data_IF_887430358787
#
_entry.id   IF_887430358787
#
_cell.length_a   1.000
_cell.length_b   1.000
_cell.length_c   1.000
_cell.angle_alpha   90.00
_cell.angle_beta   90.00
_cell.angle_gamma   90.00
#
_symmetry.space_group_name_H-M   'P 1'
#
loop_
_entity.id
_entity.type
_entity.pdbx_description
1 polymer ?
#
# COMPACT_ATOMS: atom_id res chain seq x y z
N UNK A 1 -13.20 19.88 17.39
CA UNK A 1 -14.58 19.92 17.45
C UNK A 1 -15.19 19.19 16.31
N UNK A 2 -14.60 20.36 14.78
CA UNK A 2 -15.28 19.78 13.75
C UNK A 2 -14.58 18.87 12.98
N UNK A 3 -13.25 18.01 13.08
CA UNK A 3 -12.44 17.08 12.40
C UNK A 3 -12.99 16.10 13.06
N UNK A 4 -13.21 15.72 14.24
CA UNK A 4 -14.14 14.70 14.64
C UNK A 4 -15.82 14.94 14.19
N UNK A 5 -16.06 15.59 14.03
CA UNK A 5 -18.02 15.36 13.44
C UNK A 5 -17.10 14.93 11.82
N UNK A 6 -16.60 15.94 10.91
CA UNK A 6 -15.92 15.41 9.63
C UNK A 6 -15.58 14.04 9.97
N UNK A 7 -14.74 13.07 10.55
CA UNK A 7 -14.84 11.55 10.68
C UNK A 7 -15.55 10.85 10.84
N UNK A 8 -16.70 11.34 11.95
CA UNK A 8 -18.02 10.27 11.98
C UNK A 8 -18.50 10.57 10.99
N UNK A 9 -18.68 11.22 10.55
CA UNK A 9 -19.71 11.19 9.05
C UNK A 9 -18.77 10.89 7.75
N UNK A 10 -17.06 10.64 8.06
CA UNK A 10 -16.52 9.75 6.40
C UNK A 10 -16.61 8.46 6.98
N UNK A 11 -16.42 8.06 8.12
CA UNK A 11 -16.70 6.78 8.05
C UNK A 11 -18.31 6.28 8.53
N UNK A 12 -18.82 6.71 8.52
CA UNK A 12 -20.75 6.57 8.08
C UNK A 12 -21.00 6.45 6.34
N UNK A 13 -20.02 7.45 5.86
CA UNK A 13 -20.41 7.03 4.43
C UNK A 13 -19.37 6.14 4.27
N UNK A 14 -18.08 5.82 4.48
CA UNK A 14 -17.36 4.34 4.03
C UNK A 14 -18.66 2.96 4.70
N UNK A 15 -18.77 3.01 5.65
CA UNK A 15 -19.59 2.35 6.10
C UNK A 15 -20.96 1.73 5.22
N UNK A 16 -21.42 2.59 4.32
CA UNK A 16 -22.92 2.80 3.49
C UNK A 16 -21.92 2.61 2.46
N UNK A 17 -21.34 1.48 2.00
CA UNK A 17 -20.12 1.87 0.89
C UNK A 17 -19.77 2.52 -0.43
N UNK A 18 -20.07 3.72 0.29
CA UNK A 18 -20.34 4.77 -0.22
C UNK A 18 -21.59 5.53 -1.02
N UNK A 19 -22.88 4.76 -0.57
CA UNK A 19 -23.71 4.90 -0.89
C UNK A 19 -24.53 6.35 -0.34
N UNK A 20 -24.33 6.78 1.12
CA UNK A 20 -24.84 8.12 2.16
C UNK A 20 -24.60 8.82 1.47
N UNK A 21 -24.76 9.55 0.20
CA UNK A 21 -24.32 11.24 -0.10
C UNK A 21 -24.88 12.14 0.83
N UNK A 22 -25.72 12.37 1.26
CA UNK A 22 -25.97 12.99 2.98
C UNK A 22 -24.53 13.10 3.91
N UNK A 23 -24.10 11.86 4.28
CA UNK A 23 -22.61 12.00 4.92
C UNK A 23 -21.57 12.35 4.44
N UNK A 24 -21.45 11.63 2.83
CA UNK A 24 -20.59 12.50 2.23
C UNK A 24 -20.73 13.85 2.78
N UNK A 25 -21.60 14.90 1.88
CA UNK A 25 -21.50 16.48 2.03
C UNK A 25 -21.30 16.43 3.88
N UNK A 26 -22.22 16.27 4.77
CA UNK A 26 -22.35 16.31 6.31
C UNK A 26 -20.28 16.30 6.67
N UNK A 27 -19.64 15.31 5.82
CA UNK A 27 -18.20 15.59 6.27
C UNK A 27 -17.67 16.53 6.13
N UNK A 28 -17.61 16.76 4.57
CA UNK A 28 -17.24 17.67 3.88
C UNK A 28 -17.36 19.05 4.32
N UNK A 29 -18.61 19.54 5.00
CA UNK A 29 -18.69 20.83 5.96
C UNK A 29 -18.37 20.07 6.63
N UNK A 30 -18.34 19.67 7.83
CA UNK A 30 -17.36 18.87 8.78
C UNK A 30 -15.87 20.08 8.93
N UNK A 31 -15.09 19.45 7.94
CA UNK A 31 -13.93 19.57 7.76
C UNK A 31 -13.51 21.16 7.42
N UNK A 32 -14.46 21.70 6.60
CA UNK A 32 -14.33 22.89 6.01
C UNK A 32 -14.54 23.75 6.96
N UNK A 33 -15.80 23.56 7.89
CA UNK A 33 -15.57 24.60 8.70
C UNK A 33 -14.71 24.47 10.09
N UNK A 34 -13.92 23.30 9.59
CA UNK A 34 -12.68 23.38 10.72
C UNK A 34 -11.72 24.15 10.41
N UNK A 35 -11.46 23.68 8.64
CA UNK A 35 -10.77 24.99 8.25
C UNK A 35 -10.58 26.44 8.48
N UNK A 36 -11.69 26.72 8.60
CA UNK A 36 -12.27 28.44 9.03
C UNK A 36 -11.30 28.71 9.96
N UNK A 37 -11.46 27.60 10.84
CA UNK A 37 -10.74 27.84 12.35
C UNK A 37 -9.28 27.79 12.27
N UNK A 38 -8.97 26.50 11.73
CA UNK A 38 -7.12 26.30 11.80
C UNK A 38 -7.47 25.21 10.32
N UNK A 39 -6.71 25.68 9.76
CA UNK A 39 -6.33 25.24 8.18
C UNK A 39 -4.56 24.01 8.15
N UNK A 40 -5.08 23.35 8.76
CA UNK A 40 -4.49 22.15 9.55
C UNK A 40 -4.21 21.03 8.27
N UNK A 41 -3.51 20.63 8.16
CA UNK A 41 -3.16 19.36 6.98
C UNK A 41 -3.53 18.18 7.08
N UNK A 42 -4.04 17.98 8.32
CA UNK A 42 -5.47 16.84 8.45
C UNK A 42 -6.59 16.92 7.69
N UNK A 43 -7.36 18.41 7.97
CA UNK A 43 -8.43 19.02 7.36
C UNK A 43 -8.36 19.04 6.23
N UNK A 44 -6.94 19.79 5.68
CA UNK A 44 -7.03 20.04 4.37
C UNK A 44 -7.19 18.40 3.19
N UNK A 45 -6.56 17.84 3.91
CA UNK A 45 -6.35 15.89 3.25
C UNK A 45 -7.51 15.97 2.83
N UNK A 46 -7.91 15.64 4.52
CA UNK A 46 -9.82 14.64 4.24
C UNK A 46 -10.50 15.38 3.33
N UNK A 47 -10.44 17.30 3.36
CA UNK A 47 -11.25 17.81 2.53
C UNK A 47 -11.07 17.69 0.97
N UNK A 48 -10.19 17.29 0.50
CA UNK A 48 -9.26 17.21 -0.99
C UNK A 48 -9.84 15.52 -1.59
N UNK A 49 -9.74 14.70 -0.27
CA UNK A 49 -10.27 13.33 -0.46
C UNK A 49 -11.34 12.83 -1.17
N UNK A 50 -12.17 13.79 -0.29
CA UNK A 50 -14.16 13.90 -0.22
C UNK A 50 -14.08 14.64 -1.07
N UNK A 51 -13.21 15.27 -1.76
CA UNK A 51 -13.80 16.08 -3.23
C UNK A 51 -13.89 15.66 -4.17
N UNK A 52 -12.37 14.49 -4.00
CA UNK A 52 -12.40 13.18 -5.36
C UNK A 52 -13.44 12.66 -5.28
N UNK A 53 -13.61 12.09 -4.23
CA UNK A 53 -14.67 11.24 -3.91
C UNK A 53 -15.94 11.43 -4.48
N UNK A 54 -16.56 12.51 -4.63
CA UNK A 54 -17.23 13.51 -4.58
C UNK A 54 -17.64 13.85 -6.29
N UNK A 55 -16.63 13.11 -7.01
CA UNK A 55 -16.53 13.57 -8.36
C UNK A 55 -15.86 14.56 -9.06
N UNK A 56 -14.97 15.29 -7.85
CA UNK A 56 -14.12 17.00 -8.58
C UNK A 56 -13.23 16.17 -8.57
N UNK A 57 -12.48 17.10 -9.43
CA UNK A 57 -10.91 17.21 -10.16
C UNK A 57 -10.21 18.17 -10.03
N UNK A 58 -8.81 18.26 -10.12
CA UNK A 58 -7.97 19.63 -10.60
C UNK A 58 -8.60 20.60 -11.42
N UNK A 59 -9.15 20.02 -12.42
CA UNK A 59 -9.43 21.09 -13.44
C UNK A 59 -10.82 21.66 -13.57
N UNK A 60 -11.77 20.40 -12.72
CA UNK A 60 -13.14 21.49 -12.20
C UNK A 60 -13.35 22.33 -10.95
N UNK A 61 -12.48 21.89 -10.06
CA UNK A 61 -12.64 22.42 -8.71
C UNK A 61 -11.51 22.99 -8.12
N UNK A 62 -11.45 24.51 -8.04
CA UNK A 62 -10.69 25.54 -7.59
C UNK A 62 -10.62 25.87 -6.08
N UNK A 63 -11.41 25.07 -5.34
CA UNK A 63 -11.35 24.46 -4.08
C UNK A 63 -10.06 23.73 -3.90
N UNK A 64 -9.92 22.62 -4.77
CA UNK A 64 -9.30 20.96 -4.31
C UNK A 64 -8.05 22.00 -5.07
N UNK A 65 -7.58 22.67 -5.86
CA UNK A 65 -6.44 23.33 -6.69
C UNK A 65 -5.87 23.89 -5.46
N UNK A 66 -6.96 25.31 -4.86
CA UNK A 66 -6.38 25.74 -3.71
C UNK A 66 -5.47 24.83 -2.55
N UNK A 67 -6.49 24.03 -2.03
CA UNK A 67 -5.87 23.01 -1.23
C UNK A 67 -4.78 22.13 -1.57
N UNK A 68 -4.55 21.73 -2.68
CA UNK A 68 -3.43 20.69 -3.38
C UNK A 68 -2.36 21.41 -3.19
N UNK A 69 -2.36 22.69 -3.96
CA UNK A 69 -1.33 23.74 -3.66
C UNK A 69 -1.12 23.62 -2.09
N UNK A 70 -1.82 24.09 -1.44
CA UNK A 70 -1.46 24.72 0.24
C UNK A 70 -0.72 23.79 0.63
N UNK A 71 -1.06 22.13 0.29
CA UNK A 71 -0.46 20.61 0.98
C UNK A 71 1.04 20.93 0.09
N UNK A 72 0.93 20.83 -1.08
CA UNK A 72 2.07 21.10 -1.52
C UNK A 72 3.06 21.85 -1.16
N UNK A 73 2.75 22.87 -1.19
CA UNK A 73 3.37 24.19 -0.32
C UNK A 73 4.39 23.32 0.57
N UNK A 74 3.38 23.01 1.68
CA UNK A 74 3.66 22.47 3.26
C UNK A 74 5.09 21.14 2.86
N UNK A 75 4.09 20.35 2.43
CA UNK A 75 4.90 19.35 2.27
C UNK A 75 6.27 19.36 1.76
N UNK A 76 6.42 20.26 0.72
CA UNK A 76 7.32 21.04 0.27
C UNK A 76 9.12 21.80 1.39
N UNK A 77 8.58 22.05 2.32
CA UNK A 77 8.98 22.82 3.68
C UNK A 77 9.49 21.36 4.88
N UNK A 78 8.85 20.77 4.41
CA UNK A 78 9.61 19.27 5.48
C UNK A 78 10.73 18.71 4.71
N UNK A 79 10.96 18.98 3.47
CA UNK A 79 12.77 19.10 3.17
C UNK A 79 12.24 17.49 2.29
N UNK A 80 13.62 17.11 3.13
CA UNK A 80 14.01 15.33 1.86
C UNK A 80 12.74 14.62 2.76
N UNK A 81 11.71 13.62 1.84
CA UNK A 81 11.20 12.64 2.11
C UNK A 81 12.36 11.23 3.15
N UNK A 82 13.38 10.99 2.49
CA UNK A 82 13.67 10.17 4.22
C UNK A 82 14.33 10.60 5.33
N UNK A 83 14.36 12.16 5.39
CA UNK A 83 14.84 12.37 6.97
C UNK A 83 13.03 12.74 7.48
N UNK A 84 12.15 12.63 6.58
CA UNK A 84 10.67 12.35 7.84
C UNK A 84 10.43 11.48 8.23
N UNK A 85 10.25 11.59 9.85
CA UNK A 85 10.50 10.49 10.82
C UNK A 85 8.68 10.45 11.47
N UNK A 86 8.07 11.27 11.50
CA UNK A 86 6.62 12.10 11.65
C UNK A 86 5.80 10.78 10.33
N UNK A 87 4.94 9.74 10.76
CA UNK A 87 4.40 9.19 9.74
C UNK A 87 3.39 9.81 9.58
N UNK A 88 2.58 10.52 10.14
CA UNK A 88 1.28 11.29 9.44
C UNK A 88 1.69 12.86 8.13
N UNK A 89 3.07 13.26 8.52
CA UNK A 89 3.63 14.10 7.54
C UNK A 89 4.01 13.40 6.05
N UNK A 90 3.84 11.77 6.36
CA UNK A 90 4.48 10.81 5.45
C UNK A 90 3.21 10.24 4.73
N UNK A 91 1.86 10.22 5.06
CA UNK A 91 0.89 9.50 5.36
C UNK A 91 0.53 10.81 4.03
N UNK A 92 0.24 12.22 4.77
CA UNK A 92 -0.30 13.29 3.92
C UNK A 92 0.12 13.62 2.90
N UNK A 93 1.49 13.76 2.64
CA UNK A 93 2.65 13.36 1.48
C UNK A 93 2.05 12.44 0.37
N UNK A 94 1.73 11.23 1.12
CA UNK A 94 1.25 10.15 -0.05
C UNK A 94 -0.16 10.23 -0.38
N UNK A 95 -0.92 10.64 0.43
CA UNK A 95 -2.32 11.13 -0.29
C UNK A 95 -2.10 12.41 -0.93
N UNK A 96 -1.46 13.44 -0.71
CA UNK A 96 -1.46 14.40 -1.81
C UNK A 96 -0.83 14.04 -3.24
N UNK A 97 -0.02 12.86 -3.35
CA UNK A 97 0.81 11.88 -3.98
C UNK A 97 -0.04 12.09 -5.20
N UNK A 98 -1.12 11.00 -4.68
CA UNK A 98 -2.11 10.29 -4.83
C UNK A 98 -3.28 10.64 -5.66
N UNK A 99 -3.49 12.14 -4.92
CA UNK A 99 -5.09 12.98 -5.63
C UNK A 99 -4.06 13.84 -6.17
N UNK A 100 -2.39 14.09 -6.94
CA UNK A 100 -2.60 15.09 -8.01
C UNK A 100 -1.74 13.54 -8.96
N UNK A 101 -2.36 12.24 -9.00
CA UNK A 101 -1.71 11.07 -9.86
C UNK A 101 -0.12 11.18 -9.95
N UNK A 102 0.95 11.59 -9.45
CA UNK A 102 1.90 11.59 -9.45
C UNK A 102 2.60 10.46 -8.93
N UNK A 103 2.34 9.51 -8.88
CA UNK A 103 2.68 7.65 -8.53
C UNK A 103 4.15 7.62 -8.38
N UNK A 104 5.39 8.12 -8.91
CA UNK A 104 6.51 7.90 -8.39
C UNK A 104 6.85 8.79 -7.25
N UNK A 105 5.80 9.92 -6.91
CA UNK A 105 6.44 10.50 -5.23
C UNK A 105 5.38 9.16 -4.80
N UNK A 106 4.52 8.89 -4.88
CA UNK A 106 3.52 7.85 -3.92
C UNK A 106 4.03 7.06 -3.73
N UNK A 107 4.99 6.46 -4.68
CA UNK A 107 5.62 5.22 -4.47
C UNK A 107 6.90 5.25 -3.11
N UNK A 108 7.37 6.54 -3.75
CA UNK A 108 8.24 7.23 -2.88
C UNK A 108 7.76 7.29 -1.36
N UNK A 109 6.48 8.03 -0.73
CA UNK A 109 6.52 7.68 0.31
C UNK A 109 6.03 6.72 0.95
N UNK A 110 5.27 5.96 0.21
CA UNK A 110 4.81 4.41 0.61
C UNK A 110 5.88 3.64 1.15
N UNK A 111 7.17 3.65 0.48
CA UNK A 111 8.08 3.20 1.08
C UNK A 111 8.56 3.52 2.54
N UNK A 112 8.42 5.01 2.51
CA UNK A 112 9.11 5.64 3.65
C UNK A 112 8.15 5.31 4.70
N UNK A 113 7.01 5.14 4.79
CA UNK A 113 5.69 5.17 5.17
C UNK A 113 5.95 3.20 5.84
N UNK A 114 6.60 2.40 4.95
CA UNK A 114 6.95 1.11 4.81
C UNK A 114 7.93 0.84 6.35
N UNK A 115 9.04 2.21 5.85
CA UNK A 115 9.85 1.66 6.54
C UNK A 115 10.10 2.19 8.26
N UNK A 116 9.26 2.96 8.54
CA UNK A 116 8.49 4.02 9.92
C UNK A 116 8.03 3.01 10.36
N UNK A 117 7.56 1.73 10.38
CA UNK A 117 7.20 0.88 10.79
C UNK A 117 6.19 0.81 11.67
N UNK A 118 5.10 1.70 11.05
CA UNK A 118 4.05 2.21 12.11
C UNK A 118 2.77 1.36 12.34
N UNK A 119 2.01 1.44 13.50
CA UNK A 119 0.77 0.03 13.86
C UNK A 119 -0.11 -0.14 13.02
N UNK A 120 -0.65 -0.97 12.92
CA UNK A 120 -1.63 -1.66 11.73
C UNK A 120 -2.66 -0.23 11.46
N UNK A 121 -3.19 0.52 12.80
CA UNK A 121 -4.38 1.12 12.34
C UNK A 121 -4.10 2.23 12.04
N UNK A 122 -3.07 2.71 11.95
CA UNK A 122 -2.40 3.92 11.78
C UNK A 122 -2.30 3.90 9.65
N UNK A 123 -1.77 2.72 9.41
CA UNK A 123 -1.48 1.96 8.21
C UNK A 123 -3.21 1.68 7.36
N UNK A 124 -4.00 1.53 8.29
CA UNK A 124 -5.89 1.09 7.45
C UNK A 124 -5.98 2.29 7.50
N UNK A 125 -6.10 3.35 8.47
CA UNK A 125 -6.91 4.55 8.26
C UNK A 125 -6.01 5.31 7.16
N UNK A 126 -4.97 5.26 6.42
CA UNK A 126 -4.31 5.72 5.38
C UNK A 126 -4.85 4.88 3.90
N UNK A 127 -4.92 3.62 4.41
CA UNK A 127 -5.14 2.50 2.84
C UNK A 127 -6.71 3.04 3.02
N UNK A 128 -7.35 2.87 4.13
CA UNK A 128 -8.43 3.30 3.52
C UNK A 128 -9.29 4.47 2.92
N UNK A 129 -8.42 5.74 3.24
CA UNK A 129 -8.54 6.90 2.36
C UNK A 129 -7.99 6.48 0.67
N UNK A 130 -7.19 6.24 0.59
CA UNK A 130 -6.27 5.82 -0.87
C UNK A 130 -7.58 4.74 -1.49
N UNK A 131 -7.68 3.74 -0.96
CA UNK A 131 -8.76 2.23 -1.76
C UNK A 131 -10.17 3.32 -2.30
N UNK A 132 -10.36 4.79 -1.01
CA UNK A 132 -11.52 5.39 -1.48
C UNK A 132 -11.31 6.19 -3.05
N UNK A 133 -10.05 6.64 -2.73
CA UNK A 133 -9.63 7.50 -3.70
C UNK A 133 -9.62 7.03 -5.22
N UNK A 134 -8.97 5.90 -5.04
CA UNK A 134 -8.38 4.82 -6.51
C UNK A 134 -10.08 4.31 -6.53
N UNK A 135 -11.00 3.96 -6.27
CA UNK A 135 -12.79 3.89 -5.82
C UNK A 135 -13.50 4.28 -6.88
N UNK A 136 -13.30 5.85 -6.83
CA UNK A 136 -14.18 7.00 -7.14
C UNK A 136 -13.43 7.93 -8.33
N UNK A 137 -12.22 7.57 -8.60
CA UNK A 137 -11.45 8.09 -9.59
C UNK A 137 -11.95 7.17 -10.97
N UNK A 138 -11.82 7.94 -11.77
CA UNK A 138 -11.88 7.47 -13.29
C UNK A 138 -10.51 6.47 -13.87
N UNK A 139 -10.94 5.29 -14.08
CA UNK A 139 -9.64 4.22 -14.53
C UNK A 139 -9.01 5.05 -15.62
N UNK A 140 -7.40 4.73 -15.28
CA UNK A 140 -6.59 5.32 -15.77
C UNK A 140 -6.80 4.59 -17.80
N UNK A 141 -6.76 5.32 -19.09
CA UNK A 141 -6.55 4.43 -19.97
C UNK A 141 -6.26 2.91 -20.48
N UNK A 142 -6.73 2.25 -20.47
CA UNK A 142 -5.78 0.75 -20.24
C UNK A 142 -4.62 0.85 -21.21
N UNK A 143 -4.66 1.23 -22.13
CA UNK A 143 -2.77 1.22 -23.23
C UNK A 143 -1.86 1.91 -22.77
N UNK A 144 -1.33 2.42 -21.58
CA UNK A 144 -0.43 3.39 -20.78
C UNK A 144 -0.15 3.20 -19.56
N UNK A 145 -0.48 1.99 -19.10
CA UNK A 145 0.26 1.97 -17.71
C UNK A 145 1.48 2.70 -17.17
N UNK A 146 2.03 3.50 -17.07
CA UNK A 146 3.22 3.66 -16.70
C UNK A 146 4.31 2.80 -15.50
N UNK A 147 5.68 2.37 -15.74
CA UNK A 147 6.26 1.65 -14.71
C UNK A 147 5.56 2.02 -13.26
N UNK A 148 5.68 3.56 -12.73
CA UNK A 148 5.42 3.85 -11.46
C UNK A 148 3.77 3.39 -10.74
N UNK A 149 3.01 3.62 -12.04
CA UNK A 149 1.55 3.17 -11.61
C UNK A 149 1.82 1.70 -11.45
N UNK A 150 2.41 0.77 -12.09
CA UNK A 150 2.65 -0.96 -11.81
C UNK A 150 2.98 -1.30 -10.30
N UNK A 151 3.89 0.02 -9.58
CA UNK A 151 4.61 -0.21 -8.35
C UNK A 151 3.76 0.49 -7.50
N UNK A 152 2.65 1.34 -7.92
CA UNK A 152 2.14 1.61 -6.70
C UNK A 152 0.53 0.72 -6.62
N UNK A 153 0.81 -0.14 -7.72
CA UNK A 153 -0.19 -1.58 -7.47
C UNK A 153 0.03 -2.24 -6.89
N UNK A 154 1.74 -2.80 -6.79
CA UNK A 154 2.07 -3.33 -5.97
C UNK A 154 2.16 -3.13 -4.64
N UNK A 155 2.34 -2.03 -4.23
CA UNK A 155 2.78 -1.48 -2.56
C UNK A 155 1.10 -1.65 -2.33
N UNK A 156 -0.01 -1.18 -3.14
CA UNK A 156 -1.22 -1.66 -2.58
C UNK A 156 -1.52 -2.60 -2.53
N UNK A 157 -1.34 -3.37 -3.24
CA UNK A 157 -1.97 -4.96 -2.86
C UNK A 157 -1.02 -5.74 -2.15
N UNK A 158 0.14 -5.12 -1.53
CA UNK A 158 1.49 -5.61 -0.63
C UNK A 158 0.31 -4.97 1.00
N UNK A 159 0.29 -3.75 0.88
CA UNK A 159 -0.49 -3.27 2.11
C UNK A 159 -1.66 -3.35 2.32
N UNK A 160 -2.41 -3.56 1.04
CA UNK A 160 -3.94 -3.83 1.55
C UNK A 160 -3.96 -5.52 2.61
N UNK A 161 -3.01 -6.58 2.39
CA UNK A 161 -2.81 -7.55 3.31
C UNK A 161 -2.74 -7.06 4.72
N UNK A 162 -2.52 -6.06 5.14
CA UNK A 162 -2.76 -5.77 6.14
C UNK A 162 -4.10 -5.28 6.72
N UNK A 163 -5.23 -4.80 6.19
CA UNK A 163 -6.31 -4.96 6.32
C UNK A 163 -7.66 -5.98 5.95
N UNK A 164 -6.81 -7.19 5.09
CA UNK A 164 -7.64 -8.16 5.13
C UNK A 164 -7.63 -9.42 5.99
N UNK A 165 -7.31 -9.13 7.42
CA UNK A 165 -7.69 -10.01 8.65
C UNK A 165 -8.37 -10.15 9.16
N UNK A 166 -9.54 -10.13 9.02
CA UNK A 166 -11.06 -10.19 9.50
C UNK A 166 -12.57 -10.56 9.01
N UNK A 167 -12.22 -11.67 8.40
CA UNK A 167 -14.04 -12.68 7.96
C UNK A 167 -14.43 -12.54 6.54
N UNK A 168 -13.53 -11.40 5.63
CA UNK A 168 -14.31 -10.86 4.31
C UNK A 168 -14.14 -11.80 3.21
N UNK A 169 -13.42 -12.89 3.46
CA UNK A 169 -13.26 -13.90 2.51
C UNK A 169 -14.22 -15.09 2.20
N UNK A 170 -15.52 -14.71 3.48
CA UNK A 170 -16.33 -15.88 3.50
C UNK A 170 -17.36 -15.68 2.76
N UNK A 171 -17.38 -14.93 1.30
CA UNK A 171 -18.43 -14.16 1.02
C UNK A 171 -18.23 -14.07 -0.56
N UNK A 172 -17.23 -14.85 -1.17
CA UNK A 172 -17.04 -14.32 -2.85
C UNK A 172 -17.75 -16.13 -3.34
N UNK A 173 -17.62 -17.48 -2.77
CA UNK A 173 -17.97 -18.13 -3.40
C UNK A 173 -19.45 -18.93 -2.47
N UNK A 174 -20.73 -18.09 -3.26
CA UNK A 174 -21.62 -18.58 -3.75
C UNK A 174 -22.90 -17.95 -4.47
N UNK A 175 -22.37 -18.24 -5.63
CA UNK A 175 -23.37 -18.19 -7.11
C UNK A 175 -23.57 -19.70 -7.54
N UNK A 176 -25.00 -20.31 -7.46
CA UNK A 176 -25.18 -21.70 -7.49
C UNK A 176 -24.57 -22.77 -6.88
N UNK A 177 -25.18 -23.09 -6.18
CA UNK A 177 -26.37 -24.43 -6.44
C UNK A 177 -27.30 -24.74 -5.39
N UNK A 178 -28.21 -25.48 -5.30
CA UNK A 178 -29.75 -25.52 -4.74
C UNK A 178 -29.81 -25.88 -3.21
N UNK A 179 -30.99 -26.42 -2.56
CA UNK A 179 -31.24 -26.62 -1.51
C UNK A 179 -30.96 -28.01 -1.58
N UNK A 180 -31.12 -28.82 -0.17
CA UNK A 180 -31.32 -29.77 0.83
C UNK A 180 -29.88 -30.92 1.07
N UNK A 181 -29.39 -30.34 2.12
CA UNK A 181 -29.05 -31.55 3.24
C UNK A 181 -28.34 -30.88 4.63
N UNK A 182 -28.95 -31.69 5.52
CA UNK A 182 -28.64 -31.40 7.16
C UNK A 182 -26.59 -31.67 7.48
N UNK A 183 -26.85 -30.42 8.87
CA UNK A 183 -26.54 -30.84 10.11
C UNK A 183 -24.93 -31.35 10.05
N UNK A 184 -23.91 -30.75 9.26
CA UNK A 184 -22.70 -30.88 10.14
C UNK A 184 -21.87 -29.58 10.04
N UNK A 185 -21.43 -29.10 10.63
CA UNK A 185 -20.52 -28.25 11.39
C UNK A 185 -19.11 -28.47 10.72
N UNK A 186 -18.58 -27.87 9.50
CA UNK A 186 -17.09 -28.26 9.27
C UNK A 186 -16.54 -27.20 10.55
N UNK A 187 -15.21 -27.92 10.58
CA UNK A 187 -14.11 -26.90 11.25
C UNK A 187 -13.82 -25.77 10.31
N UNK A 188 -13.52 -24.71 10.55
CA UNK A 188 -13.47 -23.53 9.29
C UNK A 188 -12.53 -23.99 8.64
N UNK A 189 -12.40 -24.19 7.58
CA UNK A 189 -11.30 -24.32 7.01
C UNK A 189 -10.96 -22.72 6.07
N UNK A 190 -10.19 -22.30 6.90
CA UNK A 190 -9.23 -20.72 6.31
C UNK A 190 -8.75 -21.02 5.02
N UNK A 191 -9.28 -20.95 3.42
CA UNK A 191 -8.41 -21.08 2.17
C UNK A 191 -7.63 -20.43 2.79
N UNK A 192 -6.43 -20.54 3.11
CA UNK A 192 -4.50 -20.10 3.29
C UNK A 192 -4.51 -19.17 1.97
N UNK A 193 -3.83 -17.89 1.89
CA UNK A 193 -3.64 -17.42 1.15
C UNK A 193 -2.06 -18.05 0.43
N UNK A 194 -2.58 -18.28 -1.02
CA UNK A 194 -1.43 -19.25 -1.65
C UNK A 194 -0.37 -18.31 -2.08
N UNK A 195 -0.68 -17.26 -2.43
CA UNK A 195 0.19 -15.88 -3.13
C UNK A 195 0.25 -14.63 -2.50
N UNK A 196 1.17 -14.37 -1.89
CA UNK A 196 1.75 -13.38 -0.93
C UNK A 196 2.46 -12.05 -1.50
N UNK A 197 2.28 -11.31 -1.75
CA UNK A 197 3.23 -10.12 -1.93
C UNK A 197 4.07 -10.08 -1.10
N UNK A 198 5.38 -9.93 -1.08
CA UNK A 198 6.23 -9.59 -0.22
C UNK A 198 7.62 -8.76 -0.52
N UNK A 199 9.15 -8.26 0.03
CA UNK A 199 10.12 -7.29 0.09
C UNK A 199 11.07 -8.62 -0.42
N UNK A 200 11.53 -8.69 -0.99
CA UNK A 200 12.39 -10.02 -1.20
C UNK A 200 14.18 -9.11 -0.89
N UNK A 201 15.21 -9.65 0.39
CA UNK A 201 16.06 -9.01 0.31
C UNK A 201 17.36 -10.37 -0.08
N UNK A 202 17.92 -10.69 -0.69
CA UNK A 202 19.16 -11.34 -0.89
C UNK A 202 20.65 -11.19 0.48
N UNK A 203 20.66 -11.85 1.36
CA UNK A 203 21.58 -11.99 1.68
C UNK A 203 23.20 -10.55 1.58
N UNK A 204 23.19 -9.87 2.36
CA UNK A 204 24.46 -9.08 2.11
C UNK A 204 23.58 -7.92 1.16
N UNK A 205 22.75 -8.03 0.83
CA UNK A 205 22.22 -7.15 -0.37
C UNK A 205 21.34 -5.75 0.91
N UNK A 206 21.49 -4.91 1.12
CA UNK A 206 20.26 -3.72 1.24
C UNK A 206 19.08 -3.16 0.57
N UNK A 207 18.94 -3.82 -0.20
CA UNK A 207 18.30 -3.47 -1.18
C UNK A 207 16.72 -4.85 -0.98
N UNK A 208 15.64 -4.50 -1.14
CA UNK A 208 14.60 -5.47 -1.18
C UNK A 208 13.48 -5.50 -2.77
N UNK A 209 13.36 -6.14 -3.13
CA UNK A 209 12.68 -6.24 -4.25
C UNK A 209 11.52 -6.63 -4.42
N UNK A 210 10.49 -5.64 -5.03
CA UNK A 210 8.81 -6.60 -4.81
C UNK A 210 8.90 -7.75 -5.86
N UNK A 211 8.30 -8.75 -4.85
CA UNK A 211 8.10 -9.94 -5.52
C UNK A 211 6.67 -10.85 -5.17
N UNK A 212 5.77 -12.04 -5.59
CA UNK A 212 4.99 -12.68 -4.92
C UNK A 212 5.63 -13.68 -4.66
N UNK A 213 5.25 -14.79 -3.03
CA UNK A 213 5.89 -16.14 -2.96
C UNK A 213 4.66 -16.28 -2.90
N UNK A 214 4.97 -17.57 -4.18
CA UNK A 214 3.78 -19.06 -3.97
C UNK A 214 4.27 -20.17 -3.02
N UNK A 215 3.08 -20.33 -1.96
CA UNK A 215 3.50 -21.61 -1.14
C UNK A 215 3.10 -22.98 -1.98
N UNK A 216 3.95 -23.73 -2.61
CA UNK A 216 2.63 -24.69 -3.62
C UNK A 216 3.03 -26.39 -2.83
N UNK A 217 2.65 -26.16 -1.46
CA UNK A 217 2.68 -27.54 -0.65
C UNK A 217 2.28 -28.97 -1.27
N UNK A 218 0.71 -29.13 -2.12
CA UNK A 218 0.25 -29.58 -3.31
C UNK A 218 1.04 -29.93 -4.53
N UNK A 219 2.17 -29.57 -4.54
CA UNK A 219 2.86 -30.13 -5.85
C UNK A 219 3.87 -30.97 -5.59
N UNK A 220 4.08 -31.74 -6.88
CA UNK A 220 4.96 -32.39 -6.63
C UNK A 220 6.33 -32.36 -7.93
N UNK A 221 7.37 -32.05 -7.36
CA UNK A 221 7.80 -31.89 -5.77
C UNK A 221 7.11 -30.58 -5.58
N UNK A 222 6.81 -30.67 -4.35
CA UNK A 222 7.11 -29.43 -3.02
C UNK A 222 8.16 -28.73 -3.46
N UNK A 223 7.39 -27.04 -3.86
CA UNK A 223 8.24 -25.78 -4.05
C UNK A 223 7.53 -24.57 -3.21
N UNK A 224 8.42 -23.49 -3.15
CA UNK A 224 8.38 -22.44 -2.81
C UNK A 224 8.82 -21.68 -4.04
N UNK A 225 7.95 -20.62 -5.09
CA UNK A 225 8.44 -20.00 -5.76
C UNK A 225 8.23 -18.40 -5.20
N UNK A 226 9.05 -17.91 -5.86
CA UNK A 226 9.43 -16.06 -5.54
C UNK A 226 9.47 -15.91 -7.28
N UNK A 227 8.55 -15.35 -7.24
CA UNK A 227 8.10 -14.51 -8.75
C UNK A 227 8.24 -12.87 -8.69
N UNK A 228 9.47 -12.37 -9.25
CA UNK A 228 10.04 -11.04 -8.97
C UNK A 228 9.12 -10.36 -9.77
N UNK A 229 8.80 -8.95 -9.82
CA UNK A 229 7.81 -7.73 -10.48
C UNK A 229 9.11 -7.13 -11.33
N UNK A 230 8.88 -7.13 -12.67
CA UNK A 230 9.99 -6.80 -14.10
C UNK A 230 9.67 -5.36 -13.65
N UNK A 231 10.01 -4.55 -13.14
CA UNK A 231 9.71 -3.20 -12.55
C UNK A 231 11.14 -2.08 -12.28
N UNK A 232 12.43 -2.96 -12.67
CA UNK A 232 13.53 -2.60 -12.00
C UNK A 232 13.58 -1.20 -11.30
N UNK A 233 12.89 -1.95 -10.42
CA UNK A 233 13.08 -1.37 -8.81
C UNK A 233 13.17 -2.14 -8.17
N UNK A 234 13.81 -1.41 -7.00
CA UNK A 234 14.21 -1.77 -5.49
C UNK A 234 14.65 -0.25 -4.43
N UNK A 235 13.88 -1.16 -3.35
CA UNK A 235 13.94 -0.46 -2.11
C UNK A 235 15.39 -0.27 -1.91
N UNK A 236 16.13 0.36 -1.45
CA UNK A 236 17.12 0.79 -0.30
C UNK A 236 17.29 1.37 0.75
N UNK A 237 17.55 -0.14 1.66
CA UNK A 237 17.43 0.65 3.10
C UNK A 237 18.43 1.02 3.54
N UNK A 238 19.07 1.65 2.62
CA UNK A 238 20.27 2.69 2.54
C UNK A 238 19.57 4.37 2.23
N UNK A 239 19.13 5.27 2.53
CA UNK A 239 18.31 6.10 2.25
C UNK A 239 18.75 6.91 0.90
N UNK A 240 18.33 7.20 0.17
CA UNK A 240 18.58 8.24 -0.91
C UNK A 240 17.98 9.31 -0.73
N UNK A 241 18.72 9.96 -0.89
CA UNK A 241 18.04 11.62 -0.71
C UNK A 241 17.39 12.31 -1.78
N UNK A 242 15.75 12.52 -1.67
CA UNK A 242 14.79 13.24 -2.32
C UNK A 242 14.34 14.46 -1.80
N UNK A 243 14.79 15.78 -2.45
CA UNK A 243 14.03 17.16 -2.55
C UNK A 243 12.86 16.82 -3.17
N UNK A 244 12.00 17.77 -1.86
CA UNK A 244 10.58 17.77 -2.23
C UNK A 244 10.48 18.98 -3.03
N UNK A 245 11.27 19.99 -2.74
CA UNK A 245 11.35 21.62 -3.40
C UNK A 245 10.85 21.30 -5.33
N UNK A 246 11.36 20.29 -5.83
CA UNK A 246 11.51 20.52 -7.09
C UNK A 246 10.81 19.59 -8.12
N UNK A 247 9.66 19.13 -7.25
CA UNK A 247 8.42 17.86 -8.22
C UNK A 247 7.57 18.57 -9.01
N UNK A 248 8.04 20.43 -9.32
CA UNK A 248 6.78 20.61 -10.44
C UNK A 248 7.92 20.28 -12.24
N UNK A 249 8.84 20.13 -12.24
CA UNK A 249 9.43 19.87 -13.41
C UNK A 249 10.88 19.29 -13.67
N UNK A 250 10.44 17.91 -12.97
CA UNK A 250 12.13 17.05 -12.62
C UNK A 250 11.79 15.32 -13.41
N UNK A 251 12.50 15.29 -14.46
CA UNK A 251 12.59 14.06 -15.04
C UNK A 251 12.89 12.62 -13.73
N UNK A 252 12.47 11.79 -13.96
CA UNK A 252 12.53 10.47 -13.32
C UNK A 252 14.09 10.30 -13.07
N UNK A 253 14.47 10.33 -11.31
CA UNK A 253 15.62 9.85 -10.76
C UNK A 253 15.11 8.86 -10.11
N UNK A 254 14.48 7.35 -10.46
CA UNK A 254 14.62 6.16 -10.27
C UNK A 254 16.15 6.28 -10.20
N UNK A 255 17.03 5.77 -8.58
CA UNK A 255 18.48 5.09 -9.15
C UNK A 255 18.29 4.12 -10.51
N UNK A 256 18.71 4.45 -11.52
CA UNK A 256 19.02 3.19 -12.44
C UNK A 256 20.43 2.82 -11.71
N UNK A 257 20.45 1.37 -10.86
CA UNK A 257 21.60 0.78 -11.13
C UNK A 257 21.49 0.41 -12.31
N UNK A 258 22.67 -0.65 -12.91
CA UNK A 258 22.90 -1.05 -14.10
C UNK A 258 22.26 -1.92 -14.27
N UNK A 259 21.99 -2.15 -15.54
CA UNK A 259 21.04 -3.47 -16.81
C UNK A 259 21.81 -4.40 -16.30
N UNK A 260 21.33 -5.50 -16.83
CA UNK A 260 21.55 -7.00 -16.82
C UNK A 260 21.48 -8.38 -15.62
N UNK A 261 20.26 -8.07 -15.26
CA UNK A 261 19.78 -9.50 -14.93
C UNK A 261 18.19 -9.59 -15.34
N UNK A 262 18.05 -9.94 -16.25
CA UNK A 262 16.11 -10.63 -16.39
C UNK A 262 16.31 -11.70 -14.98
N UNK A 263 15.71 -11.28 -13.83
CA UNK A 263 15.77 -12.11 -12.42
C UNK A 263 14.94 -12.92 -13.17
N UNK A 264 15.53 -14.39 -12.99
CA UNK A 264 14.43 -15.39 -13.22
C UNK A 264 13.84 -15.78 -11.71
N UNK A 265 12.65 -15.89 -11.91
CA UNK A 265 11.86 -16.69 -10.79
C UNK A 265 12.70 -17.69 -10.21
N UNK A 266 12.45 -17.53 -8.73
CA UNK A 266 13.16 -18.81 -8.29
C UNK A 266 12.45 -19.59 -7.58
N UNK A 267 13.36 -20.85 -7.78
CA UNK A 267 12.02 -21.73 -7.61
C UNK A 267 12.96 -22.79 -6.39
N UNK A 268 12.19 -23.12 -5.32
CA UNK A 268 12.83 -23.60 -4.36
C UNK A 268 12.47 -25.26 -4.38
N UNK A 269 12.84 -26.44 -4.30
CA UNK A 269 11.98 -27.27 -4.04
C UNK A 269 12.59 -27.83 -2.33
N UNK A 270 11.82 -28.73 -1.77
CA UNK A 270 11.60 -28.90 -0.27
C UNK A 270 13.31 -29.26 -0.15
N UNK A 271 13.98 -29.86 -1.01
CA UNK A 271 15.58 -29.78 -0.74
C UNK A 271 16.44 -28.91 -1.42
N UNK A 272 16.29 -28.04 -1.30
CA UNK A 272 16.91 -26.53 -1.60
C UNK A 272 16.87 -25.87 -0.04
N UNK A 273 15.38 -26.09 0.79
CA UNK A 273 15.55 -25.15 2.08
C UNK A 273 16.32 -26.30 3.06
N UNK A 274 17.24 -25.44 4.31
CA UNK A 274 17.69 -25.99 5.00
C UNK A 274 16.54 -25.30 6.22
N UNK A 275 15.87 -24.27 6.48
CA UNK A 275 15.06 -24.08 7.28
C UNK A 275 14.72 -22.52 6.90
N UNK A 276 13.85 -22.03 7.64
CA UNK A 276 13.17 -20.67 8.23
C UNK A 276 13.27 -20.42 9.54
N UNK A 277 13.96 -19.15 9.70
CA UNK A 277 13.82 -18.71 10.97
C UNK A 277 13.03 -17.24 11.16
N UNK A 278 12.23 -16.77 12.08
CA UNK A 278 11.83 -15.55 12.01
C UNK A 278 12.73 -14.53 13.00
N UNK A 279 12.41 -13.46 12.94
CA UNK A 279 13.63 -12.12 12.97
C UNK A 279 13.00 -11.92 14.57
N UNK A 280 13.85 -11.83 15.55
CA UNK A 280 13.58 -11.27 16.95
C UNK A 280 13.25 -10.19 16.87
N UNK A 281 14.13 -9.65 16.13
CA UNK A 281 13.84 -7.46 16.49
C UNK A 281 12.63 -7.19 15.15
N UNK A 282 12.64 -7.96 14.52
CA UNK A 282 11.36 -7.43 13.26
C UNK A 282 10.21 -8.36 12.91
N UNK A 283 9.15 -7.98 13.38
CA UNK A 283 8.21 -8.70 13.46
C UNK A 283 7.29 -8.67 11.71
N UNK A 284 7.93 -8.33 11.38
CA UNK A 284 7.43 -8.51 9.91
C UNK A 284 8.18 -9.30 8.34
N UNK A 285 9.43 -9.78 8.97
CA UNK A 285 10.32 -10.63 8.07
C UNK A 285 10.81 -12.30 8.40
N UNK A 286 11.01 -13.18 7.75
CA UNK A 286 11.60 -13.88 8.14
C UNK A 286 13.18 -14.40 7.33
N UNK A 287 14.11 -15.17 7.41
CA UNK A 287 14.91 -15.67 6.62
C UNK A 287 14.56 -16.71 6.34
N UNK A 288 15.10 -17.55 4.93
CA UNK A 288 15.13 -18.53 4.22
C UNK A 288 16.75 -18.82 3.89
N UNK A 289 16.73 -19.65 4.83
CA UNK A 289 18.46 -20.61 4.55
C UNK A 289 17.78 -21.29 3.52
N UNK A 290 19.05 -21.15 2.36
CA UNK A 290 19.06 -22.10 1.56
C UNK A 290 19.92 -23.14 1.44
N UNK A 291 20.01 -24.41 0.16
CA UNK A 291 21.21 -25.23 0.62
C UNK A 291 22.90 -24.10 0.16
N UNK A 292 24.05 -25.01 0.40
CA UNK A 292 25.42 -23.95 0.33
C UNK A 292 25.54 -23.32 -1.41
N UNK A 293 24.90 -23.46 -2.62
CA UNK A 293 24.87 -23.71 -3.69
C UNK A 293 23.84 -22.48 -3.83
N UNK A 294 23.06 -22.02 -3.54
CA UNK A 294 22.03 -20.94 -3.12
C UNK A 294 22.44 -19.83 -1.97
N UNK A 295 22.06 -18.31 -2.25
CA UNK A 295 22.10 -17.33 -1.60
C UNK A 295 21.08 -17.46 -0.31
N UNK A 296 21.13 -17.38 0.78
CA UNK A 296 20.09 -16.85 1.97
C UNK A 296 19.68 -15.54 1.64
N UNK A 297 18.06 -16.00 1.59
CA UNK A 297 17.34 -14.64 1.59
C UNK A 297 16.39 -14.12 3.01
N UNK A 298 16.28 -12.71 3.04
CA UNK A 298 14.71 -12.29 3.86
C UNK A 298 13.95 -11.75 3.18
N UNK A 299 12.86 -12.44 3.48
CA UNK A 299 11.31 -12.20 3.01
C UNK A 299 11.03 -11.21 3.95
N UNK A 300 10.16 -10.34 3.58
CA UNK A 300 9.81 -8.71 4.46
C UNK A 300 8.24 -9.25 3.81
N UNK A 301 7.28 -8.63 4.86
CA UNK A 301 5.89 -9.10 4.72
C UNK A 301 5.40 -7.45 5.31
N UNK A 302 3.95 -7.63 4.79
CA UNK A 302 3.83 -6.25 5.27
C UNK A 302 3.57 -5.77 7.00
N UNK A 303 2.56 -7.00 7.02
CA UNK A 303 2.52 -7.26 8.98
C UNK A 303 3.01 -8.48 10.07
N UNK A 304 2.65 -8.89 10.41
CA UNK A 304 3.38 -10.01 11.81
C UNK A 304 2.12 -10.79 11.34
N UNK A 305 1.02 -10.68 11.34
CA UNK A 305 -0.11 -11.55 10.90
C UNK A 305 -0.14 -12.29 9.62
N UNK A 306 -0.12 -11.47 8.79
CA UNK A 306 0.89 -12.64 7.11
C UNK A 306 1.58 -13.30 7.04
N UNK A 307 2.52 -12.57 7.82
CA UNK A 307 4.22 -13.43 7.86
C UNK A 307 3.67 -14.86 8.42
N UNK A 308 2.97 -14.99 9.71
CA UNK A 308 2.54 -16.20 10.67
C UNK A 308 2.02 -17.24 9.58
N UNK A 309 0.69 -17.16 8.68
CA UNK A 309 -0.02 -17.47 7.82
C UNK A 309 1.28 -18.83 6.97
#
# INVERSE_FOLDING_TARGET
MYGLFGRIQKDRFMDSHGEDKEALDLAIQGYREGLKIDANEYLLVNVATLLVIKGMDLETSAEMRKICNTLNLRVGQKGNISTINDYWDVATLFEVRVISEDYAGAVQAVERMYLLDPPDWELESTLGNIKMICKFRKPPEENKIAKPQKLFDFWMEFLSTVCDTDESDSFLISSDETEYDSFIRPYESYTKRIVYPVLVTEQNCTVMKPANIQVNINAVPRNLRVIFYDLDYAISTTVQSVDLQNCGTMRQHFPRFNEHSQEEDLIFNAEDIIGISMTENNSRSVYLYTTCSLPNYRISFSCEKVKMQ
#
